data_IF_805595880744
#
_entry.id   IF_805595880744
#
_cell.length_a   1.000
_cell.length_b   1.000
_cell.length_c   1.000
_cell.angle_alpha   90.00
_cell.angle_beta   90.00
_cell.angle_gamma   90.00
#
_symmetry.space_group_name_H-M   'P 1'
#
loop_
_entity.id
_entity.type
_entity.pdbx_description
1 polymer ?
#
# COMPACT_ATOMS: atom_id res chain seq x y z
N UNK A 1 50.99 -64.21 22.02
CA UNK A 1 49.84 -64.75 21.61
C UNK A 1 48.44 -63.87 21.87
N UNK A 2 48.31 -63.37 20.46
CA UNK A 2 47.06 -62.34 20.07
C UNK A 2 45.45 -63.13 20.50
N UNK A 3 44.63 -62.55 20.64
CA UNK A 3 43.95 -61.65 19.37
C UNK A 3 43.45 -60.04 20.16
N UNK A 4 43.66 -59.09 19.30
CA UNK A 4 42.78 -58.11 19.35
C UNK A 4 41.21 -58.12 19.58
N UNK A 5 41.07 -57.15 20.01
CA UNK A 5 39.73 -55.98 19.70
C UNK A 5 39.40 -54.58 20.11
N UNK A 6 39.14 -54.15 19.14
CA UNK A 6 38.70 -53.06 18.38
C UNK A 6 37.82 -52.18 18.70
N UNK A 7 37.41 -50.95 19.25
CA UNK A 7 36.28 -50.03 20.12
C UNK A 7 36.91 -48.98 19.97
N UNK A 8 36.50 -47.55 19.13
CA UNK A 8 35.96 -47.02 18.31
C UNK A 8 35.59 -45.46 17.92
N UNK A 9 36.59 -44.91 17.30
CA UNK A 9 36.90 -43.66 17.31
C UNK A 9 35.35 -42.91 16.62
N UNK A 10 34.87 -42.26 18.09
CA UNK A 10 33.97 -41.15 17.87
C UNK A 10 33.93 -40.05 16.86
N UNK A 11 34.00 -39.91 15.65
CA UNK A 11 33.88 -38.78 15.17
C UNK A 11 32.59 -38.18 15.39
N UNK A 12 32.43 -36.94 16.02
CA UNK A 12 31.59 -36.19 15.96
C UNK A 12 31.68 -34.90 14.83
N UNK A 13 30.55 -35.26 13.39
CA UNK A 13 30.32 -34.89 12.68
C UNK A 13 29.33 -33.60 13.00
N UNK A 14 30.13 -31.93 13.19
CA UNK A 14 29.35 -31.18 13.33
C UNK A 14 28.61 -31.20 11.97
N UNK A 15 26.93 -30.78 12.05
CA UNK A 15 26.48 -30.36 10.67
C UNK A 15 26.12 -28.93 11.45
N UNK A 16 26.73 -28.19 10.29
CA UNK A 16 26.18 -26.95 9.97
C UNK A 16 24.99 -27.08 9.26
N UNK A 17 23.36 -26.61 10.03
CA UNK A 17 22.81 -26.22 9.24
C UNK A 17 22.77 -25.01 8.92
N UNK A 18 22.77 -24.96 7.58
CA UNK A 18 23.01 -23.70 6.65
C UNK A 18 21.16 -22.93 6.77
N UNK A 19 21.65 -22.05 7.24
CA UNK A 19 19.95 -21.71 7.17
C UNK A 19 19.44 -21.32 5.84
N UNK A 20 18.37 -21.48 5.64
CA UNK A 20 17.30 -20.38 4.90
C UNK A 20 18.11 -19.53 3.71
N UNK A 21 17.28 -20.37 2.27
CA UNK A 21 17.28 -19.85 1.24
C UNK A 21 16.11 -18.51 1.06
N UNK A 22 16.95 -17.70 1.63
CA UNK A 22 16.20 -16.25 1.06
C UNK A 22 17.10 -15.54 -0.36
N UNK A 23 16.14 -15.57 -0.82
CA UNK A 23 16.52 -15.01 -2.31
C UNK A 23 16.67 -13.74 -2.32
N UNK A 24 17.74 -13.63 -2.30
CA UNK A 24 18.11 -11.90 -2.40
C UNK A 24 17.07 -10.91 -3.16
N UNK A 25 16.68 -10.01 -2.73
CA UNK A 25 15.56 -9.04 -3.15
C UNK A 25 17.05 -8.52 -4.30
N UNK A 26 16.86 -9.13 -5.77
CA UNK A 26 17.61 -7.46 -6.37
C UNK A 26 17.21 -6.85 -6.42
N UNK A 27 17.42 -5.20 -5.68
CA UNK A 27 17.60 -4.14 -5.52
C UNK A 27 17.84 -3.47 -7.54
N UNK A 28 16.97 -3.75 -8.56
CA UNK A 28 17.12 -2.91 -9.24
C UNK A 28 17.36 -1.66 -9.00
N UNK A 29 18.22 -0.64 -9.13
CA UNK A 29 17.64 0.59 -9.80
C UNK A 29 17.52 1.16 -10.89
N UNK A 30 16.83 0.48 -11.16
CA UNK A 30 16.10 0.84 -12.46
C UNK A 30 14.85 0.88 -12.36
N UNK A 31 14.12 0.23 -11.18
CA UNK A 31 12.93 0.07 -10.81
C UNK A 31 12.85 1.19 -9.57
N UNK A 32 12.46 2.50 -10.20
CA UNK A 32 12.53 3.60 -9.17
C UNK A 32 10.96 3.58 -8.45
N UNK A 33 9.84 3.07 -8.74
CA UNK A 33 8.66 2.72 -8.37
C UNK A 33 8.18 2.81 -7.03
N UNK A 34 9.03 2.53 -6.14
CA UNK A 34 8.81 2.81 -4.93
C UNK A 34 9.20 3.96 -3.59
N UNK A 35 10.82 4.24 -4.45
CA UNK A 35 11.74 5.27 -3.94
C UNK A 35 11.12 6.99 -4.29
N UNK A 36 10.19 7.14 -5.52
CA UNK A 36 9.92 8.19 -5.53
C UNK A 36 8.56 8.56 -5.64
N UNK A 37 7.89 7.77 -4.92
CA UNK A 37 6.27 8.46 -5.21
C UNK A 37 6.06 8.30 -3.63
N UNK A 38 5.05 9.30 -3.26
CA UNK A 38 4.46 9.73 -1.88
C UNK A 38 3.47 8.29 -1.86
N UNK A 39 3.56 7.77 -0.49
CA UNK A 39 2.71 6.49 -0.02
C UNK A 39 2.05 7.45 1.12
N UNK A 40 0.94 6.44 1.50
CA UNK A 40 0.36 6.01 2.62
C UNK A 40 -0.83 4.77 3.00
N UNK A 41 -0.46 4.67 4.28
CA UNK A 41 -1.49 3.38 5.41
C UNK A 41 -2.38 4.17 5.33
N UNK A 42 -3.51 3.36 4.73
CA UNK A 42 -4.68 3.62 5.61
C UNK A 42 -5.54 2.70 6.88
N UNK A 43 -6.14 3.82 7.30
CA UNK A 43 -6.51 3.41 8.66
C UNK A 43 -8.44 4.06 8.56
N UNK A 44 -9.42 3.22 9.07
CA UNK A 44 -10.55 4.03 9.41
C UNK A 44 -10.89 4.89 10.54
N UNK A 45 -11.18 5.81 10.17
CA UNK A 45 -10.95 7.18 10.93
C UNK A 45 -11.80 6.63 12.60
N UNK A 46 -11.07 7.25 13.47
CA UNK A 46 -11.36 6.72 15.13
C UNK A 46 -13.14 7.01 15.52
N UNK A 47 -13.73 7.76 14.89
CA UNK A 47 -15.28 7.58 14.87
C UNK A 47 -15.51 6.69 14.59
N UNK A 48 -14.94 5.41 13.66
CA UNK A 48 -16.08 4.55 13.36
C UNK A 48 -14.91 3.63 13.70
N UNK A 49 -14.53 3.72 14.68
CA UNK A 49 -13.91 2.51 15.47
C UNK A 49 -14.46 1.44 15.97
N UNK A 50 -14.36 0.27 16.05
CA UNK A 50 -15.40 -1.04 16.07
C UNK A 50 -16.81 -1.10 15.37
N UNK A 51 -16.75 -0.26 14.41
CA UNK A 51 -18.43 -0.28 13.45
C UNK A 51 -17.39 -0.59 12.40
N UNK A 52 -16.36 -0.09 11.61
CA UNK A 52 -15.70 -0.80 10.31
C UNK A 52 -13.83 -0.91 10.91
N UNK A 53 -13.30 -1.50 10.29
CA UNK A 53 -11.57 -1.66 10.23
C UNK A 53 -11.40 -1.78 8.78
N UNK A 54 -11.68 -0.84 7.85
CA UNK A 54 -10.76 -1.07 6.87
C UNK A 54 -9.64 -0.77 6.70
N UNK A 55 -8.80 -1.26 6.10
CA UNK A 55 -7.54 -0.84 6.11
C UNK A 55 -6.94 -0.74 4.98
N UNK A 56 -5.60 0.00 4.62
CA UNK A 56 -5.28 -0.11 3.05
C UNK A 56 -4.06 0.35 2.93
N UNK A 57 -3.47 0.40 1.94
CA UNK A 57 -2.59 1.44 1.08
C UNK A 57 -2.88 2.00 0.01
N UNK A 58 -2.52 3.76 0.15
CA UNK A 58 -2.52 4.50 -1.43
C UNK A 58 -1.28 5.26 -1.70
N UNK A 59 -0.72 5.63 -2.75
CA UNK A 59 0.53 6.22 -3.44
C UNK A 59 0.44 7.18 -4.37
N UNK A 60 0.97 7.94 -4.60
CA UNK A 60 0.75 8.90 -5.84
C UNK A 60 2.32 9.56 -6.44
N UNK A 61 2.41 8.93 -7.87
CA UNK A 61 3.71 9.18 -8.47
C UNK A 61 3.43 9.75 -9.49
N UNK A 62 4.88 9.87 -10.37
CA UNK A 62 4.42 11.03 -11.62
C UNK A 62 4.56 9.93 -12.32
N UNK A 63 3.34 10.15 -14.09
CA UNK A 63 3.04 8.93 -14.68
C UNK A 63 4.19 8.55 -15.69
N UNK A 64 4.69 7.59 -15.72
CA UNK A 64 5.23 7.03 -16.69
C UNK A 64 4.97 7.40 -18.52
N UNK A 65 3.76 7.49 -18.46
CA UNK A 65 3.48 8.05 -20.33
C UNK A 65 3.29 9.25 -20.14
N UNK A 66 3.08 10.39 -19.40
CA UNK A 66 3.12 11.95 -19.22
C UNK A 66 3.46 12.85 -17.99
N UNK A 67 4.82 12.87 -18.37
CA UNK A 67 5.61 13.78 -16.96
C UNK A 67 4.73 14.86 -16.57
N UNK A 68 4.01 15.88 -17.56
CA UNK A 68 2.82 16.90 -17.40
C UNK A 68 1.24 16.11 -16.13
N UNK A 69 1.28 14.68 -15.77
CA UNK A 69 0.31 13.85 -15.03
C UNK A 69 0.64 13.24 -14.25
N UNK A 70 -0.06 12.33 -13.45
CA UNK A 70 0.43 11.41 -12.38
C UNK A 70 -0.50 10.59 -11.85
N UNK A 71 0.14 9.56 -11.05
CA UNK A 71 -0.92 8.47 -11.44
C UNK A 71 -0.49 8.02 -9.84
N UNK A 72 -2.50 7.75 -9.63
CA UNK A 72 -2.22 7.60 -7.88
C UNK A 72 -2.99 5.66 -7.82
N UNK A 73 -2.88 5.44 -6.69
CA UNK A 73 -3.19 3.97 -6.58
C UNK A 73 -4.11 3.59 -5.15
N UNK A 74 -5.17 3.12 -5.11
CA UNK A 74 -5.37 2.60 -3.85
C UNK A 74 -5.53 1.40 -3.23
N UNK A 75 -5.55 0.78 -2.53
CA UNK A 75 -5.95 -0.76 -2.04
C UNK A 75 -6.62 -0.96 -0.56
N UNK A 76 -7.86 -1.41 -0.73
CA UNK A 76 -8.06 -1.53 0.77
C UNK A 76 -8.18 -3.22 1.04
N UNK A 77 -8.62 -3.21 2.24
CA UNK A 77 -9.17 -5.09 2.51
C UNK A 77 -10.10 -4.26 4.33
N UNK A 78 -10.64 -5.83 4.26
CA UNK A 78 -11.78 -5.84 5.21
C UNK A 78 -12.92 -4.91 5.15
N UNK A 79 -13.19 -4.68 3.58
CA UNK A 79 -14.14 -4.65 3.43
C UNK A 79 -15.67 -5.16 2.89
N UNK A 80 -16.92 -4.62 3.22
CA UNK A 80 -17.85 -4.91 2.98
C UNK A 80 -18.15 -5.78 1.90
N UNK A 81 -17.64 -6.99 1.11
CA UNK A 81 -18.03 -7.77 -0.52
C UNK A 81 -19.40 -7.06 -0.91
N UNK A 82 -19.17 -6.94 -2.69
CA UNK A 82 -19.76 -5.86 -3.00
C UNK A 82 -19.99 -4.25 -2.68
N UNK A 83 -19.37 -4.34 -1.87
CA UNK A 83 -19.49 -2.76 -1.66
C UNK A 83 -18.75 -1.49 -2.63
N UNK A 84 -19.27 -0.66 -2.99
CA UNK A 84 -18.40 0.35 -3.95
C UNK A 84 -18.24 1.70 -3.43
N UNK A 85 -17.05 2.04 -3.28
CA UNK A 85 -16.49 2.91 -2.58
C UNK A 85 -15.83 3.93 -3.56
N UNK A 86 -16.23 5.10 -3.87
CA UNK A 86 -15.34 6.41 -4.31
C UNK A 86 -14.22 7.02 -3.33
N UNK A 87 -13.10 7.10 -4.41
CA UNK A 87 -12.07 7.31 -3.16
C UNK A 87 -10.97 8.78 -4.01
N UNK A 88 -10.58 9.32 -3.54
CA UNK A 88 -9.77 10.46 -3.97
C UNK A 88 -7.98 10.67 -3.49
N UNK A 89 -7.39 11.39 -3.88
CA UNK A 89 -6.36 12.19 -3.14
C UNK A 89 -6.83 13.39 -3.13
N UNK A 90 -6.49 14.09 -1.41
CA UNK A 90 -6.78 15.05 -1.61
C UNK A 90 -5.99 16.43 -1.18
N UNK A 91 -5.99 17.24 -0.66
CA UNK A 91 -5.04 18.38 -0.60
C UNK A 91 -5.43 18.05 1.12
N UNK A 92 -4.18 18.52 2.24
CA UNK A 92 -4.85 18.06 3.78
C UNK A 92 -4.29 17.16 4.33
N UNK A 93 -5.15 17.36 5.36
CA UNK A 93 -4.92 15.80 5.85
C UNK A 93 -6.03 14.91 6.47
N UNK A 94 -5.89 14.01 6.43
CA UNK A 94 -6.95 13.03 7.18
C UNK A 94 -8.10 13.76 8.14
N UNK A 95 -8.79 14.25 7.94
CA UNK A 95 -10.37 14.75 9.40
C UNK A 95 -9.97 16.41 8.77
N UNK A 96 -9.13 16.77 7.73
CA UNK A 96 -8.94 17.86 7.61
C UNK A 96 -9.07 18.58 5.59
N UNK A 97 -9.80 18.50 5.80
CA UNK A 97 -9.85 18.52 3.60
C UNK A 97 -10.11 19.58 3.80
N UNK A 98 -9.47 19.53 2.35
CA UNK A 98 -9.22 21.25 1.58
C UNK A 98 -9.46 21.00 -0.04
N UNK A 99 -10.13 19.62 -0.39
CA UNK A 99 -10.95 19.59 -1.64
C UNK A 99 -10.03 18.31 -2.46
N UNK A 100 -10.73 18.18 -3.80
CA UNK A 100 -9.83 16.68 -4.02
C UNK A 100 -8.62 17.67 -5.08
N UNK A 101 -7.36 16.45 -5.26
CA UNK A 101 -6.68 16.70 -6.29
C UNK A 101 -6.95 16.32 -7.69
N UNK A 102 -7.08 17.45 -8.60
CA UNK A 102 -7.78 17.01 -9.80
C UNK A 102 -9.45 16.91 -9.84
N UNK A 103 -9.57 16.64 -11.21
CA UNK A 103 -10.78 16.25 -11.45
C UNK A 103 -11.94 14.91 -10.76
N UNK A 104 -13.03 14.97 -10.18
CA UNK A 104 -13.39 13.92 -9.53
C UNK A 104 -13.72 12.95 -10.88
N UNK A 105 -13.62 12.96 -11.38
CA UNK A 105 -14.18 11.60 -12.42
C UNK A 105 -12.64 10.80 -13.29
N UNK A 106 -11.89 11.42 -13.15
CA UNK A 106 -10.33 11.25 -13.15
C UNK A 106 -10.26 9.29 -11.85
N UNK A 107 -11.13 9.29 -11.09
CA UNK A 107 -11.21 8.47 -9.65
C UNK A 107 -11.92 7.29 -9.80
N UNK A 108 -12.20 6.46 -10.89
CA UNK A 108 -12.61 5.21 -10.76
C UNK A 108 -13.06 4.71 -9.43
N UNK A 109 -14.38 4.40 -8.77
CA UNK A 109 -14.63 3.91 -7.83
C UNK A 109 -13.70 2.30 -7.68
N UNK A 110 -13.82 2.26 -5.90
CA UNK A 110 -13.37 1.09 -5.42
C UNK A 110 -14.65 -0.21 -5.62
N UNK A 111 -14.35 -1.63 -6.36
CA UNK A 111 -15.25 -2.38 -6.42
C UNK A 111 -14.95 -3.40 -5.49
N UNK A 112 -15.50 -4.05 -4.45
CA UNK A 112 -14.96 -4.72 -3.38
C UNK A 112 -15.62 -6.12 -3.36
N UNK A 113 -14.34 -7.23 -3.53
CA UNK A 113 -14.58 -8.14 -4.42
C UNK A 113 -14.92 -9.05 -3.20
N UNK A 114 -15.23 -10.67 -3.61
CA UNK A 114 -15.42 -11.25 -2.47
C UNK A 114 -14.84 -11.96 -1.16
N UNK A 115 -13.62 -11.48 -1.35
CA UNK A 115 -12.92 -11.75 -0.15
C UNK A 115 -12.85 -10.34 0.73
N UNK A 116 -13.05 -9.26 0.29
CA UNK A 116 -13.16 -7.69 1.18
C UNK A 116 -11.95 -7.17 0.75
N UNK A 117 -11.55 -7.21 -0.73
CA UNK A 117 -10.55 -6.76 -1.15
C UNK A 117 -10.97 -5.61 -2.19
N UNK A 118 -10.54 -4.64 -2.30
CA UNK A 118 -10.49 -3.81 -3.45
C UNK A 118 -9.37 -3.20 -4.16
N UNK A 119 -9.27 -2.79 -4.94
CA UNK A 119 -8.06 -1.85 -5.65
C UNK A 119 -8.22 -1.01 -6.89
N UNK A 120 -7.78 0.26 -6.99
CA UNK A 120 -8.29 1.22 -7.94
C UNK A 120 -7.23 1.74 -8.34
N UNK A 121 -7.13 2.37 -9.52
CA UNK A 121 -5.91 3.49 -10.18
C UNK A 121 -6.75 4.88 -10.54
N UNK A 122 -5.98 5.96 -10.47
CA UNK A 122 -6.40 7.19 -11.33
C UNK A 122 -4.85 8.09 -12.16
N UNK A 123 -5.36 8.40 -13.30
CA UNK A 123 -4.66 9.36 -14.36
C UNK A 123 -5.36 10.64 -13.95
N UNK A 124 -3.90 11.01 -13.18
CA UNK A 124 -4.70 12.68 -12.75
C UNK A 124 -4.07 13.64 -13.81
N UNK A 125 -4.49 14.56 -14.64
CA UNK A 125 -4.00 15.58 -15.73
C UNK A 125 -3.62 16.64 -14.62
N UNK A 126 -2.53 16.43 -14.17
CA UNK A 126 -1.94 17.27 -13.06
C UNK A 126 -0.23 16.79 -12.79
N UNK A 127 0.66 17.92 -13.19
CA UNK A 127 1.48 16.77 -12.49
C UNK A 127 1.93 16.24 -11.24
N UNK A 128 2.84 15.43 -10.97
CA UNK A 128 3.07 15.06 -9.01
C UNK A 128 3.72 16.26 -8.54
N UNK A 129 3.24 16.41 -7.53
CA UNK A 129 3.34 17.77 -6.46
C UNK A 129 4.68 16.80 -5.56
N UNK A 130 5.15 18.39 -5.77
CA UNK A 130 6.75 18.44 -4.86
C UNK A 130 6.67 18.81 -3.57
N UNK A 131 6.01 19.34 -2.83
CA UNK A 131 5.20 19.80 -1.24
C UNK A 131 4.03 19.93 -1.36
N UNK A 132 3.82 19.84 -0.16
CA UNK A 132 2.49 20.29 0.46
C UNK A 132 2.20 18.95 1.21
N UNK A 133 0.63 19.05 1.43
CA UNK A 133 0.32 17.98 2.37
C UNK A 133 -0.89 17.24 1.47
N UNK A 134 -1.42 16.29 1.81
CA UNK A 134 -2.15 14.76 0.67
C UNK A 134 -2.12 13.85 1.19
N UNK A 135 -3.57 13.40 0.99
CA UNK A 135 -4.04 11.94 1.71
C UNK A 135 -4.95 11.60 0.80
N UNK A 136 -4.48 9.84 1.01
CA UNK A 136 -5.78 9.10 0.58
C UNK A 136 -7.72 9.30 1.39
N UNK A 137 -8.41 9.47 0.55
CA UNK A 137 -9.71 9.14 1.38
C UNK A 137 -10.37 8.50 0.67
N UNK A 138 -11.10 7.40 1.40
CA UNK A 138 -12.13 6.40 1.22
C UNK A 138 -13.67 6.68 1.45
N UNK A 139 -14.74 7.05 0.79
CA UNK A 139 -16.38 7.36 1.10
C UNK A 139 -16.90 6.17 1.31
N UNK A 140 -17.97 6.24 1.94
CA UNK A 140 -18.88 5.29 2.25
C UNK A 140 -18.92 4.51 1.03
N UNK A 141 -20.20 5.91 -0.04
CA UNK A 141 -20.81 5.23 -1.00
C UNK A 141 -21.11 6.28 -1.89
N UNK A 142 -21.52 6.39 -3.16
CA UNK A 142 -21.80 7.58 -3.72
C UNK A 142 -23.02 8.20 -3.13
N UNK A 143 -23.95 7.64 -2.50
CA UNK A 143 -24.70 7.98 -1.60
C UNK A 143 -24.59 8.60 -0.35
N UNK A 144 -23.66 8.32 0.20
CA UNK A 144 -22.85 9.44 1.29
C UNK A 144 -21.55 9.42 1.37
N UNK A 145 -21.01 10.22 0.79
CA UNK A 145 -19.81 11.21 0.38
C UNK A 145 -18.98 11.88 1.32
N UNK A 146 -19.96 11.83 2.29
CA UNK A 146 -19.55 12.91 3.51
C UNK A 146 -19.04 12.03 4.96
N UNK A 147 -19.38 10.46 4.47
CA UNK A 147 -18.90 9.56 5.71
C UNK A 147 -17.46 8.97 4.58
N UNK A 148 -16.34 9.02 5.29
CA UNK A 148 -14.47 8.44 5.05
C UNK A 148 -14.54 6.86 5.99
N UNK A 149 -14.72 6.18 5.03
CA UNK A 149 -14.79 4.66 6.02
C UNK A 149 -12.92 4.66 5.87
N UNK A 150 -12.12 5.04 5.34
CA UNK A 150 -10.81 5.05 5.48
C UNK A 150 -9.96 5.86 4.90
N UNK A 151 -8.97 6.18 5.42
CA UNK A 151 -8.06 7.62 5.29
C UNK A 151 -6.45 6.91 5.34
N UNK A 152 -5.42 8.06 4.75
CA UNK A 152 -4.31 7.60 5.25
C UNK A 152 -3.59 9.24 4.64
N UNK A 153 -2.50 9.77 4.89
CA UNK A 153 -2.05 10.64 4.86
C UNK A 153 -1.11 10.16 4.23
N UNK A 154 -0.72 10.96 3.00
CA UNK A 154 0.51 10.92 1.95
C UNK A 154 2.00 11.17 2.80
N UNK A 155 2.60 10.40 2.68
CA UNK A 155 4.47 10.78 3.28
C UNK A 155 4.78 11.01 1.74
N UNK A 156 5.99 12.25 1.62
CA UNK A 156 6.49 12.64 0.47
C UNK A 156 7.64 11.35 0.78
N UNK A 157 8.19 10.93 -0.80
CA UNK A 157 9.86 9.96 -1.04
C UNK A 157 10.68 10.28 0.08
N UNK A 158 11.36 9.06 1.03
CA UNK A 158 12.32 9.28 1.61
C UNK A 158 13.54 9.95 0.35
N UNK A 159 14.56 11.37 0.81
CA UNK A 159 15.89 11.71 0.18
C UNK A 159 16.72 11.30 0.60
#
# INVERSE_FOLDING_TARGET
MAPASTAGLVVCTLGLLACGGGRAVEINPRNPGVASRWNATLATPAQLAGASQVRGTGWIEQSDDDSTESRASVSIENAVPGGKHPWHIHLGQCGADRGILGPPDAYEPLEVGGNGRAESTAEIPLPLPTAGQYYVNVHASANNMGTTIACGNLAPPSR
#
